data_IF_247774214495
#
_entry.id   IF_247774214495
#
_cell.length_a   1.000
_cell.length_b   1.000
_cell.length_c   1.000
_cell.angle_alpha   90.00
_cell.angle_beta   90.00
_cell.angle_gamma   90.00
#
_symmetry.space_group_name_H-M   'P 1'
#
loop_
_entity.id
_entity.type
_entity.pdbx_description
1 polymer ?
#
# COMPACT_ATOMS: atom_id res chain seq x y z
N UNK A 1 6.32 21.34 -19.81
CA UNK A 1 6.04 19.71 -20.01
C UNK A 1 5.96 19.56 -18.13
N UNK A 2 5.18 18.57 -17.42
CA UNK A 2 5.22 18.52 -16.04
C UNK A 2 5.15 16.29 -16.70
N UNK A 3 6.49 15.64 -15.90
CA UNK A 3 6.60 14.62 -16.20
C UNK A 3 5.69 13.86 -15.05
N UNK A 4 4.73 12.65 -14.81
CA UNK A 4 4.60 11.89 -14.42
C UNK A 4 5.13 11.33 -13.81
N UNK A 5 5.23 11.76 -12.58
CA UNK A 5 6.54 10.95 -11.15
C UNK A 5 5.80 9.27 -10.98
N UNK A 6 4.15 9.09 -11.26
CA UNK A 6 3.60 8.07 -11.02
C UNK A 6 3.44 7.23 -9.26
N UNK A 7 3.88 8.86 -8.43
CA UNK A 7 4.00 8.43 -6.87
C UNK A 7 5.06 8.57 -6.29
N UNK A 8 6.31 9.19 -7.11
CA UNK A 8 7.58 9.07 -6.92
C UNK A 8 7.85 10.32 -6.07
N UNK A 9 6.94 11.54 -5.73
CA UNK A 9 7.32 12.56 -5.63
C UNK A 9 7.96 12.38 -3.82
N UNK A 10 9.18 12.99 -4.02
CA UNK A 10 9.87 13.26 -2.80
C UNK A 10 8.93 14.55 -1.91
N UNK A 11 8.83 14.33 -0.32
CA UNK A 11 8.25 15.96 0.65
C UNK A 11 9.58 15.74 1.46
N UNK A 12 9.41 17.17 1.51
CA UNK A 12 10.71 18.06 2.11
C UNK A 12 10.22 19.06 3.56
N UNK A 13 8.72 18.57 3.75
CA UNK A 13 8.30 19.12 4.76
C UNK A 13 6.71 18.32 5.44
N UNK A 14 6.19 18.41 6.52
CA UNK A 14 4.79 17.40 6.66
C UNK A 14 4.26 17.58 5.97
N UNK A 15 3.42 16.30 5.88
CA UNK A 15 2.78 16.23 4.23
C UNK A 15 1.54 15.20 5.11
N UNK A 16 0.35 15.54 4.22
CA UNK A 16 -0.74 15.15 4.25
C UNK A 16 -1.32 14.48 2.86
N UNK A 17 -1.03 12.75 2.68
CA UNK A 17 -1.40 12.19 1.81
C UNK A 17 -2.93 12.09 1.57
N UNK A 18 -3.71 12.67 0.89
CA UNK A 18 -4.58 12.19 0.57
C UNK A 18 -5.04 11.67 -0.75
N UNK A 19 -5.49 9.73 -0.17
CA UNK A 19 -5.13 8.72 -1.62
C UNK A 19 -6.53 7.92 -1.43
N UNK A 20 -7.68 8.05 -0.82
CA UNK A 20 -8.73 7.08 -0.58
C UNK A 20 -9.15 6.60 -2.59
N UNK A 21 -9.29 4.98 -1.93
CA UNK A 21 -9.70 3.98 -3.86
C UNK A 21 -7.94 3.90 -4.58
N UNK A 22 -6.82 4.88 -3.99
CA UNK A 22 -5.53 4.32 -4.91
C UNK A 22 -5.03 3.26 -5.44
N UNK A 23 -4.31 2.80 -6.54
CA UNK A 23 -3.58 1.78 -6.47
C UNK A 23 -2.85 1.71 -5.63
N UNK A 24 -2.20 0.24 -5.11
CA UNK A 24 -1.26 -0.32 -4.13
C UNK A 24 0.02 -0.06 -4.31
N UNK A 25 -0.03 0.41 -5.65
CA UNK A 25 1.73 -0.11 -6.42
C UNK A 25 2.01 2.16 -6.19
N UNK A 26 0.35 3.09 -6.21
CA UNK A 26 0.69 4.30 -5.63
C UNK A 26 1.38 4.68 -4.77
N UNK A 27 0.95 3.84 -3.38
CA UNK A 27 1.24 3.88 -1.88
C UNK A 27 3.17 3.61 -2.03
N UNK A 28 3.46 2.10 -2.80
CA UNK A 28 4.09 1.52 -2.71
C UNK A 28 5.32 2.62 -2.96
N UNK A 29 5.09 3.00 -4.51
CA UNK A 29 5.94 4.29 -4.69
C UNK A 29 6.52 5.16 -4.13
N UNK A 30 5.26 6.02 -3.48
CA UNK A 30 5.68 7.13 -2.36
C UNK A 30 6.49 6.88 -1.83
N UNK A 31 6.21 5.43 -0.47
CA UNK A 31 6.89 5.22 0.46
C UNK A 31 8.09 4.66 0.02
N UNK A 32 8.73 4.38 -0.88
CA UNK A 32 9.59 3.73 -1.66
C UNK A 32 10.64 5.53 -2.28
N UNK A 33 9.98 6.54 -2.35
CA UNK A 33 10.44 8.06 -3.03
C UNK A 33 10.77 8.76 -1.53
N UNK A 34 10.42 7.98 -0.42
CA UNK A 34 10.31 8.71 0.65
C UNK A 34 10.90 7.99 1.48
N UNK A 35 11.49 7.25 1.30
CA UNK A 35 11.91 6.27 2.59
C UNK A 35 13.29 6.49 3.10
N UNK A 36 12.90 7.35 4.40
CA UNK A 36 13.70 7.75 5.13
C UNK A 36 12.90 8.04 6.50
N UNK A 37 13.61 8.25 7.83
CA UNK A 37 12.85 8.04 9.19
C UNK A 37 12.38 9.19 9.28
N UNK A 38 12.89 10.57 9.15
CA UNK A 38 12.49 12.05 9.25
C UNK A 38 11.52 12.14 8.38
N UNK A 39 11.24 12.03 7.02
CA UNK A 39 10.04 11.98 5.96
C UNK A 39 8.94 11.10 7.05
N UNK A 40 9.29 9.76 6.77
CA UNK A 40 8.07 9.04 7.08
C UNK A 40 7.40 9.77 8.31
N UNK A 41 8.31 9.86 9.59
CA UNK A 41 7.73 10.03 10.87
C UNK A 41 6.51 11.62 10.76
N UNK A 42 6.78 12.09 9.40
CA UNK A 42 6.11 13.44 9.25
C UNK A 42 4.97 13.84 8.37
N UNK A 43 4.62 11.84 7.49
CA UNK A 43 4.04 11.60 7.10
C UNK A 43 2.14 11.31 7.32
N UNK A 44 1.49 12.05 7.13
CA UNK A 44 0.08 11.55 7.64
C UNK A 44 -0.56 11.00 6.25
N UNK A 45 -1.03 10.00 6.62
CA UNK A 45 -1.70 8.82 5.04
C UNK A 45 -3.20 8.91 5.32
N UNK A 46 -4.12 9.53 4.62
CA UNK A 46 -5.50 9.38 4.30
C UNK A 46 -6.07 8.36 3.04
N UNK A 47 -6.27 7.11 3.24
CA UNK A 47 -6.45 6.68 2.47
C UNK A 47 -6.62 5.16 2.70
N UNK A 48 -6.59 3.76 2.10
CA UNK A 48 -6.71 2.67 2.31
C UNK A 48 -5.75 2.26 3.32
N UNK A 49 -6.27 1.02 4.07
CA UNK A 49 -5.25 0.96 5.08
C UNK A 49 -4.35 -0.01 4.65
N UNK A 50 -3.13 -0.09 4.71
CA UNK A 50 -2.30 -0.61 4.10
C UNK A 50 -1.76 -2.23 4.70
N UNK A 51 -2.19 -2.31 5.66
CA UNK A 51 -2.47 -3.71 6.34
C UNK A 51 -3.27 -4.99 5.65
N UNK A 52 -4.11 -3.77 4.53
CA UNK A 52 -4.71 -4.89 3.64
C UNK A 52 -3.63 -5.12 2.57
N UNK A 53 -2.75 -4.79 2.52
CA UNK A 53 -1.59 -4.97 1.32
C UNK A 53 -0.41 -6.05 2.27
N UNK A 54 -0.21 -6.24 3.41
CA UNK A 54 0.95 -6.26 3.90
C UNK A 54 1.56 -7.89 3.27
N UNK A 55 0.33 -8.77 3.12
CA UNK A 55 0.88 -10.25 2.19
C UNK A 55 1.39 -10.08 1.07
N UNK A 56 1.01 -8.90 0.68
CA UNK A 56 1.51 -9.16 -1.17
C UNK A 56 3.16 -8.90 -1.39
N UNK A 57 3.23 -10.07 -2.03
CA UNK A 57 4.83 -10.02 -2.14
C UNK A 57 5.63 -8.96 -2.83
N UNK A 58 4.56 -8.23 -3.96
CA UNK A 58 4.81 -7.04 -4.67
C UNK A 58 5.05 -6.28 -3.92
N UNK A 59 4.98 -5.66 -2.67
CA UNK A 59 4.80 -4.45 -1.99
C UNK A 59 5.88 -4.30 -0.98
N UNK A 60 7.06 -4.14 -0.76
CA UNK A 60 8.06 -4.45 -0.03
C UNK A 60 8.32 -3.31 1.38
N UNK A 61 8.17 -2.08 0.55
CA UNK A 61 8.02 -1.24 1.60
C UNK A 61 7.00 -1.43 2.24
N UNK A 62 5.65 -1.42 1.64
CA UNK A 62 4.34 -1.68 2.69
C UNK A 62 4.57 -2.63 3.59
N UNK A 63 4.68 -3.91 3.63
CA UNK A 63 5.26 -5.01 4.03
C UNK A 63 5.78 -4.88 5.02
N UNK A 64 7.15 -3.83 4.82
CA UNK A 64 8.18 -3.61 5.67
C UNK A 64 7.82 -2.74 7.03
N UNK A 65 6.79 -1.40 6.85
CA UNK A 65 6.16 -0.39 7.34
C UNK A 65 5.40 -0.59 8.25
N UNK A 66 4.27 -1.58 7.51
CA UNK A 66 3.18 -1.66 8.33
C UNK A 66 2.90 -2.12 10.19
N UNK A 67 4.14 -2.69 10.79
CA UNK A 67 3.92 -3.14 11.96
C UNK A 67 4.49 -1.88 12.44
N UNK A 68 4.90 -0.92 12.08
CA UNK A 68 4.85 0.77 12.43
C UNK A 68 4.01 1.57 12.22
N UNK A 69 2.43 0.91 11.31
CA UNK A 69 1.70 2.03 11.13
C UNK A 69 0.50 1.75 11.95
N UNK A 70 0.24 3.38 12.74
CA UNK A 70 -1.19 3.68 13.85
C UNK A 70 -2.02 3.85 12.50
N UNK A 71 -3.00 2.84 12.77
CA UNK A 71 -4.54 3.17 12.10
C UNK A 71 -5.46 3.89 12.49
N UNK A 72 -6.33 4.48 11.88
CA UNK A 72 -7.79 5.43 12.56
C UNK A 72 -8.47 5.83 11.72
N UNK A 73 -9.43 4.78 11.98
CA UNK A 73 -10.32 4.27 11.12
C UNK A 73 -11.49 5.79 10.55
N UNK A 74 -11.96 6.11 9.71
CA UNK A 74 -12.70 7.23 9.31
C UNK A 74 -14.19 6.51 9.39
N UNK A 75 -15.34 7.59 10.42
CA UNK A 75 -16.25 6.69 10.15
C UNK A 75 -17.13 6.60 9.00
N UNK A 76 -17.34 5.53 8.70
CA UNK A 76 -18.41 5.37 7.42
C UNK A 76 -19.34 6.28 6.98
N UNK A 77 -18.61 6.68 5.96
CA UNK A 77 -20.35 7.73 5.61
C UNK A 77 -21.24 6.92 4.72
N UNK A 78 -22.87 7.30 4.77
CA UNK A 78 -23.77 7.10 4.06
C UNK A 78 -23.87 7.26 3.47
N UNK A 79 -23.37 6.35 1.86
CA UNK A 79 -23.65 6.70 0.62
C UNK A 79 -24.43 5.78 -0.02
N UNK A 80 -24.43 6.07 -1.12
CA UNK A 80 -25.35 4.99 -2.02
C UNK A 80 -24.28 3.58 -2.57
N UNK A 81 -23.14 3.87 -2.50
CA UNK A 81 -22.14 3.14 -3.12
C UNK A 81 -21.29 1.85 -1.31
N UNK A 82 -22.11 1.09 -1.06
CA UNK A 82 -20.95 0.47 0.14
C UNK A 82 -19.78 0.61 -0.33
N UNK A 83 -18.51 0.97 0.82
CA UNK A 83 -17.19 0.95 0.82
C UNK A 83 -16.94 2.18 0.35
N UNK A 84 -17.31 2.93 -0.66
CA UNK A 84 -16.97 4.09 -1.78
C UNK A 84 -16.38 5.25 -0.51
N UNK A 85 -16.20 5.04 0.96
CA UNK A 85 -15.90 6.08 1.66
C UNK A 85 -14.60 5.59 2.66
N UNK A 86 -14.36 4.23 2.23
CA UNK A 86 -13.89 3.17 3.45
C UNK A 86 -12.61 3.47 3.25
N UNK A 87 -11.73 4.12 4.46
CA UNK A 87 -10.49 5.06 4.70
C UNK A 87 -10.50 5.46 5.91
N UNK A 88 -8.70 5.36 6.63
CA UNK A 88 -8.12 5.61 7.71
C UNK A 88 -7.19 6.73 7.51
N UNK A 89 -7.06 7.10 8.68
CA UNK A 89 -6.07 8.33 9.27
C UNK A 89 -4.79 7.10 9.34
N UNK A 90 -3.88 7.45 9.00
CA UNK A 90 -2.71 6.43 9.32
C UNK A 90 -1.28 7.13 9.43
N UNK A 91 -0.75 7.28 10.49
CA UNK A 91 0.42 7.85 11.18
C UNK A 91 2.27 6.71 11.06
N UNK A 92 2.92 6.93 11.23
CA UNK A 92 4.41 6.16 11.10
C UNK A 92 4.97 6.39 12.24
N UNK A 93 5.23 5.23 12.95
CA UNK A 93 6.32 5.07 14.12
C UNK A 93 6.01 6.17 15.41
N UNK A 94 4.24 6.13 15.30
CA UNK A 94 4.00 7.46 16.60
C UNK A 94 2.86 7.03 16.91
N UNK A 95 1.92 7.98 17.64
CA UNK A 95 0.40 7.75 17.26
C UNK A 95 0.04 9.37 17.33
N UNK A 96 -1.92 9.63 17.16
CA UNK A 96 -2.03 11.24 17.32
C UNK A 96 -2.15 11.15 18.68
N UNK A 97 -1.93 12.03 19.21
CA UNK A 97 -2.19 12.60 21.23
C UNK A 97 -3.60 12.57 21.24
N UNK A 98 -3.78 12.18 22.33
CA UNK A 98 -5.75 12.29 22.22
C UNK A 98 -6.95 11.74 21.43
N UNK A 99 -6.00 10.96 20.56
CA UNK A 99 -7.16 10.00 19.53
C UNK A 99 -6.71 8.78 19.68
N UNK A 100 -7.85 8.05 20.45
CA UNK A 100 -7.73 6.40 20.36
C UNK A 100 -7.68 5.77 19.72
N UNK A 101 -6.81 4.56 19.35
CA UNK A 101 -6.39 3.70 18.25
C UNK A 101 -7.81 3.02 17.95
N UNK A 102 -7.96 3.14 16.92
CA UNK A 102 -9.06 1.99 16.40
C UNK A 102 -8.85 0.73 16.84
N UNK A 103 -8.70 0.06 18.31
CA UNK A 103 -8.88 -1.08 18.63
C UNK A 103 -10.11 -1.91 17.69
N UNK A 104 -9.79 -2.80 17.06
CA UNK A 104 -10.82 -3.86 16.07
C UNK A 104 -11.74 -4.40 17.48
N UNK A 105 -13.26 -3.85 16.86
CA UNK A 105 -14.50 -4.50 16.75
C UNK A 105 -15.57 -4.14 16.05
N UNK A 106 -15.12 -4.28 14.55
CA UNK A 106 -16.28 -4.61 13.86
C UNK A 106 -15.95 -4.85 12.40
N UNK A 107 -16.45 -6.50 12.47
CA UNK A 107 -16.14 -7.35 11.00
C UNK A 107 -16.58 -6.59 9.51
N UNK A 108 -16.25 -5.37 8.99
CA UNK A 108 -16.67 -5.15 8.07
C UNK A 108 -15.23 -5.59 7.09
N UNK A 109 -14.90 -6.69 6.46
CA UNK A 109 -14.54 -7.05 5.61
C UNK A 109 -14.58 -6.37 4.42
N UNK A 110 -13.75 -5.58 3.92
CA UNK A 110 -13.83 -5.05 2.47
C UNK A 110 -13.40 -6.63 1.66
N UNK A 111 -14.75 -6.39 0.53
CA UNK A 111 -15.08 -7.55 -0.15
C UNK A 111 -13.91 -6.69 -1.49
N UNK A 112 -13.03 -7.12 -2.00
CA UNK A 112 -12.87 -6.50 -3.29
C UNK A 112 -13.99 -6.87 -4.29
N UNK A 113 -14.12 -5.62 -5.09
CA UNK A 113 -15.06 -6.34 -6.20
C UNK A 113 -15.16 -7.24 -7.00
N UNK A 114 -15.36 -8.44 -7.03
CA UNK A 114 -15.75 -9.27 -7.57
C UNK A 114 -15.59 -9.41 -9.31
N UNK A 115 -14.08 -8.76 -10.01
CA UNK A 115 -13.73 -8.78 -10.94
C UNK A 115 -13.90 -9.79 -11.29
N UNK A 116 -15.10 -10.40 -12.65
CA UNK A 116 -15.42 -11.88 -13.65
C UNK A 116 -14.31 -12.15 -13.17
N UNK A 117 -14.23 -13.73 -13.05
CA UNK A 117 -12.84 -14.60 -13.11
C UNK A 117 -12.86 -15.25 -14.61
N UNK A 118 -11.16 -14.72 -15.10
CA UNK A 118 -10.74 -15.07 -16.68
C UNK A 118 -10.04 -16.62 -15.62
N UNK A 119 -10.61 -17.67 -15.88
CA UNK A 119 -9.76 -18.88 -15.45
C UNK A 119 -8.46 -18.67 -15.95
N UNK A 120 -7.64 -18.68 -14.92
CA UNK A 120 -6.04 -19.01 -15.52
C UNK A 120 -5.40 -20.49 -14.35
N UNK A 121 -4.74 -21.07 -14.93
CA UNK A 121 -4.98 -22.29 -14.84
C UNK A 121 -3.51 -22.42 -13.03
N UNK A 122 -3.94 -23.51 -12.37
CA UNK A 122 -3.52 -23.97 -11.10
C UNK A 122 -1.50 -23.70 -10.87
N UNK A 123 -0.92 -22.67 -10.50
CA UNK A 123 0.30 -22.50 -10.35
C UNK A 123 1.27 -23.46 -8.79
N UNK A 124 1.98 -24.51 -8.72
CA UNK A 124 2.14 -25.20 -7.64
C UNK A 124 2.78 -24.19 -6.35
N UNK A 125 2.37 -24.95 -5.07
CA UNK A 125 2.32 -24.77 -3.75
C UNK A 125 3.90 -24.38 -3.67
N UNK A 126 4.44 -22.96 -3.23
CA UNK A 126 5.28 -22.42 -2.87
C UNK A 126 5.92 -23.05 -1.28
N UNK A 127 6.78 -23.62 -1.45
CA UNK A 127 7.50 -23.74 -0.07
C UNK A 127 7.52 -22.45 1.37
N UNK A 128 7.22 -22.62 1.90
CA UNK A 128 6.95 -21.59 3.46
C UNK A 128 8.64 -21.83 3.81
N UNK A 129 9.42 -20.09 2.96
CA UNK A 129 10.33 -19.78 3.62
C UNK A 129 10.42 -19.08 4.66
N UNK A 130 11.54 -19.83 5.64
CA UNK A 130 11.42 -18.93 7.14
C UNK A 130 11.40 -17.43 7.19
N UNK A 131 10.54 -16.49 7.28
CA UNK A 131 10.39 -15.15 7.57
C UNK A 131 11.35 -14.99 8.67
N UNK A 132 12.60 -14.47 8.12
CA UNK A 132 13.75 -13.62 9.18
C UNK A 132 12.60 -12.51 10.31
N UNK A 133 12.78 -12.60 11.41
CA UNK A 133 11.97 -11.59 12.89
C UNK A 133 11.93 -10.04 11.83
N UNK A 134 10.53 -9.81 11.59
CA UNK A 134 10.61 -8.16 11.16
C UNK A 134 11.76 -7.31 11.59
N UNK A 135 12.64 -6.67 10.94
CA UNK A 135 13.55 -5.66 11.46
C UNK A 135 12.99 -4.44 12.23
N UNK A 136 13.87 -4.40 13.37
CA UNK A 136 13.71 -3.03 13.68
C UNK A 136 13.60 -1.94 13.44
N UNK A 137 12.75 -1.03 13.75
CA UNK A 137 13.45 0.63 13.24
C UNK A 137 14.40 1.36 13.03
N UNK A 138 14.65 1.13 14.90
CA UNK A 138 16.12 1.46 14.93
C UNK A 138 17.62 0.94 14.75
N UNK A 139 17.27 -0.70 13.67
CA UNK A 139 18.25 -0.79 12.71
C UNK A 139 18.94 -0.25 11.89
N UNK A 140 19.94 -0.10 11.20
CA UNK A 140 19.88 0.69 10.10
C UNK A 140 19.70 -0.21 9.12
N UNK A 141 19.42 -1.26 8.69
CA UNK A 141 18.96 -2.56 7.65
C UNK A 141 17.52 -1.98 8.17
N UNK A 142 16.95 -2.05 8.50
CA UNK A 142 15.37 -1.40 8.51
C UNK A 142 15.48 -0.65 6.81
N UNK A 143 16.00 0.56 7.02
CA UNK A 143 16.55 1.60 6.29
C UNK A 143 17.56 1.91 4.84
N UNK A 144 17.51 0.25 4.89
CA UNK A 144 18.24 0.20 3.39
C UNK A 144 16.50 0.15 2.36
N UNK A 145 16.50 0.40 1.10
CA UNK A 145 15.54 0.41 0.65
C UNK A 145 15.06 -1.00 0.27
N UNK A 146 14.35 -1.52 0.15
CA UNK A 146 14.05 -2.83 -0.26
C UNK A 146 14.23 -3.14 -1.94
N UNK A 147 14.79 -3.96 -2.40
CA UNK A 147 14.90 -3.94 -3.75
C UNK A 147 13.67 -3.78 -4.48
N UNK A 148 13.39 -3.46 -5.60
CA UNK A 148 12.24 -3.10 -6.32
C UNK A 148 11.95 -4.68 -6.79
N UNK A 149 10.22 -5.23 -6.30
CA UNK A 149 10.03 -6.47 -6.96
C UNK A 149 10.25 -6.52 -8.32
N UNK A 150 10.74 -7.61 -9.21
CA UNK A 150 10.69 -7.75 -10.59
C UNK A 150 9.19 -7.51 -11.01
N UNK A 151 9.17 -6.64 -11.87
CA UNK A 151 8.14 -6.55 -12.71
C UNK A 151 7.87 -7.73 -13.93
N UNK A 152 6.89 -8.61 -13.50
CA UNK A 152 6.61 -9.86 -14.47
C UNK A 152 6.76 -9.38 -15.48
N UNK A 153 6.87 -10.29 -16.76
CA UNK A 153 6.63 -9.18 -18.26
C UNK A 153 5.16 -8.54 -18.17
N UNK A 154 5.23 -7.75 -19.01
CA UNK A 154 3.88 -6.84 -19.23
C UNK A 154 3.50 -7.80 -20.42
N UNK A 155 2.73 -8.39 -20.27
CA UNK A 155 1.83 -9.44 -21.36
C UNK A 155 0.88 -8.43 -21.91
N UNK A 156 1.15 -7.84 -22.97
CA UNK A 156 0.57 -6.72 -24.09
C UNK A 156 -0.98 -7.75 -24.04
N UNK A 157 -1.68 -7.49 -23.61
CA UNK A 157 -2.87 -8.56 -23.57
C UNK A 157 -3.59 -7.68 -24.80
N UNK A 158 -3.14 -6.60 -25.72
CA UNK A 158 -3.67 -6.33 -26.80
C UNK A 158 -3.39 -6.87 -28.39
N UNK A 159 -4.46 -7.60 -28.74
CA UNK A 159 -3.68 -8.27 -30.06
C UNK A 159 -3.40 -7.44 -31.15
N UNK A 160 -2.22 -6.95 -31.62
CA UNK A 160 -1.93 -6.41 -32.98
C UNK A 160 -2.65 -6.67 -34.13
N UNK A 161 -3.50 -6.11 -34.54
CA UNK A 161 -4.50 -6.67 -35.53
C UNK A 161 -3.43 -6.72 -36.93
N UNK A 162 -3.37 -7.88 -37.45
CA UNK A 162 -1.81 -8.27 -38.50
C UNK A 162 -2.34 -7.58 -39.69
N UNK A 163 -1.13 -6.80 -40.11
CA UNK A 163 -1.23 -5.79 -41.13
C UNK A 163 -1.76 -6.52 -42.73
N UNK A 164 -2.69 -5.66 -43.11
CA UNK A 164 -3.41 -6.08 -44.33
C UNK A 164 -2.50 -6.12 -45.27
N UNK A 165 -1.98 -6.80 -46.02
CA UNK A 165 -1.35 -7.06 -47.21
C UNK A 165 -2.13 -7.14 -48.30
#
# INVERSE_FOLDING_TARGET
MGRNECGGYSFTSPTLLYMPHCPKELYENVLRANWDRQRLQTLVLCGNELDMYALHNSLPCISRLVPYVQSYRLPAMQTHVAGALDAAVQVFFSSLPHVPPTTSSDDGFYQAATRKARTRARRGQSTAKSTPPPLRSDDPAFWQLPPPTPVGEEILTTPVPDGVL
#
